data_IF_405386412584
#
_entry.id   IF_405386412584
#
_cell.length_a   1.000
_cell.length_b   1.000
_cell.length_c   1.000
_cell.angle_alpha   90.00
_cell.angle_beta   90.00
_cell.angle_gamma   90.00
#
_symmetry.space_group_name_H-M   'P 1'
#
loop_
_entity.id
_entity.type
_entity.pdbx_description
1 polymer ?
#
# COMPACT_ATOMS: atom_id res chain seq x y z
N UNK A 1 -3.18 4.60 21.34
CA UNK A 1 -3.27 6.08 21.02
C UNK A 1 -2.44 6.74 20.63
N UNK A 2 -2.94 7.38 19.31
CA UNK A 2 -2.12 8.18 18.32
C UNK A 2 -0.80 9.35 19.01
N UNK A 3 0.24 8.72 18.71
CA UNK A 3 1.34 9.32 19.01
C UNK A 3 1.34 10.62 18.68
N UNK A 4 2.18 12.06 18.95
CA UNK A 4 2.12 12.77 18.12
C UNK A 4 3.19 12.91 17.03
N UNK A 5 4.40 12.08 16.82
CA UNK A 5 4.90 12.21 15.78
C UNK A 5 3.82 11.43 14.20
N UNK A 6 3.11 10.36 14.51
CA UNK A 6 2.63 9.32 14.29
C UNK A 6 0.69 10.32 13.74
N UNK A 7 0.29 11.45 14.32
CA UNK A 7 -0.43 12.47 13.91
C UNK A 7 -0.09 13.63 13.08
N UNK A 8 1.02 13.53 13.52
CA UNK A 8 2.01 15.17 12.73
C UNK A 8 2.31 14.59 11.22
N UNK A 9 2.70 13.27 10.76
CA UNK A 9 3.28 12.38 9.50
C UNK A 9 1.65 12.52 9.43
N UNK A 10 0.60 11.73 9.24
CA UNK A 10 -0.42 11.30 9.00
C UNK A 10 -1.66 12.71 8.54
N UNK A 11 -1.53 13.92 9.45
CA UNK A 11 -1.57 14.92 9.11
C UNK A 11 -0.68 15.53 7.55
N UNK A 12 -0.10 15.13 7.26
CA UNK A 12 0.56 15.65 6.07
C UNK A 12 0.90 14.34 4.79
N UNK A 13 -0.27 13.61 5.24
CA UNK A 13 -0.74 13.13 4.30
C UNK A 13 -1.79 12.94 3.88
N UNK A 14 -2.89 13.89 4.89
CA UNK A 14 -4.68 13.84 4.45
C UNK A 14 -4.39 15.26 4.39
N UNK A 15 -5.34 15.31 3.33
CA UNK A 15 -5.97 16.81 2.85
C UNK A 15 -6.66 17.32 4.40
N UNK A 16 -6.80 18.98 4.29
CA UNK A 16 -7.24 19.49 5.34
C UNK A 16 -8.02 19.18 6.01
N UNK A 17 -9.20 18.52 5.35
CA UNK A 17 -10.23 18.05 5.85
C UNK A 17 -10.32 16.47 5.85
N UNK A 18 -9.07 15.82 6.12
CA UNK A 18 -8.80 14.57 7.40
C UNK A 18 -9.00 13.52 5.69
N UNK A 19 -9.03 13.97 4.78
CA UNK A 19 -9.41 12.80 3.66
C UNK A 19 -7.57 11.98 3.31
N UNK A 20 -7.43 10.91 2.80
CA UNK A 20 -6.30 10.38 2.48
C UNK A 20 -6.56 10.48 0.60
N UNK A 21 -6.00 11.53 0.13
CA UNK A 21 -6.15 11.17 -1.44
C UNK A 21 -4.30 11.01 -1.50
N UNK A 22 -3.88 10.27 -1.88
CA UNK A 22 -2.61 9.29 -2.09
C UNK A 22 -2.74 8.77 -3.83
N UNK A 23 -1.20 9.47 -4.20
CA UNK A 23 -1.10 9.25 -5.49
C UNK A 23 0.26 8.39 -5.36
N UNK A 24 -0.47 6.72 -5.92
CA UNK A 24 0.63 5.55 -5.76
C UNK A 24 1.10 5.36 -7.02
N UNK A 25 2.62 4.92 -7.69
CA UNK A 25 3.24 4.77 -8.27
C UNK A 25 4.50 3.96 -8.10
N UNK A 26 4.50 3.47 -6.90
CA UNK A 26 5.69 2.38 -6.06
C UNK A 26 5.83 1.13 -6.90
N UNK A 27 4.56 1.04 -8.20
CA UNK A 27 5.10 -0.13 -9.12
C UNK A 27 6.39 0.13 -9.73
N UNK A 28 6.86 -1.23 -9.59
CA UNK A 28 8.32 -1.09 -10.29
C UNK A 28 8.07 -2.14 -11.56
N UNK A 29 8.94 -3.04 -11.53
CA UNK A 29 8.60 -4.57 -13.25
C UNK A 29 7.76 -4.75 -13.45
N UNK A 30 6.02 -5.03 -12.74
CA UNK A 30 4.77 -5.22 -13.41
C UNK A 30 4.66 -3.90 -14.28
N UNK A 31 4.96 -2.43 -14.33
CA UNK A 31 4.70 -1.07 -14.75
C UNK A 31 5.89 -1.01 -15.82
N UNK A 32 6.79 -1.26 -15.81
CA UNK A 32 7.69 -1.09 -16.98
C UNK A 32 7.66 -1.91 -18.06
N UNK A 33 7.03 -3.41 -17.72
CA UNK A 33 6.43 -4.67 -18.01
C UNK A 33 5.16 -4.05 -19.48
N UNK A 34 4.21 -3.60 -18.22
CA UNK A 34 2.89 -3.10 -19.29
C UNK A 34 3.43 -1.87 -19.85
N UNK A 35 3.98 -1.09 -19.64
CA UNK A 35 4.85 0.16 -20.33
C UNK A 35 5.36 -0.67 -21.58
N UNK A 36 6.02 -1.72 -21.76
CA UNK A 36 7.24 -1.65 -22.49
C UNK A 36 6.08 -2.24 -23.39
N UNK A 37 4.97 -3.49 -23.09
CA UNK A 37 3.97 -4.08 -24.19
C UNK A 37 3.55 -3.04 -24.88
N UNK A 38 3.78 -1.67 -24.31
CA UNK A 38 2.00 -0.63 -24.77
C UNK A 38 2.94 0.24 -26.34
N UNK A 39 4.48 -0.03 -25.74
CA UNK A 39 5.29 0.38 -27.28
C UNK A 39 6.74 -0.45 -27.77
N UNK A 40 6.87 0.10 -29.11
CA UNK A 40 7.56 -0.70 -29.70
C UNK A 40 9.12 -0.34 -29.56
N UNK A 41 9.44 0.32 -28.60
CA UNK A 41 10.80 0.45 -28.16
C UNK A 41 10.95 0.07 -26.95
N UNK A 42 11.39 -0.75 -26.26
CA UNK A 42 11.14 -0.96 -24.53
C UNK A 42 11.94 0.54 -23.88
N UNK A 43 11.53 0.49 -22.84
CA UNK A 43 12.03 1.93 -22.07
C UNK A 43 13.18 1.71 -21.35
N UNK A 44 14.45 2.20 -21.47
CA UNK A 44 16.09 1.96 -20.86
C UNK A 44 15.35 2.83 -19.34
N UNK A 45 15.74 1.70 -17.73
CA UNK A 45 15.63 2.80 -16.97
C UNK A 45 15.71 4.05 -16.49
N UNK A 46 16.60 4.50 -17.04
CA UNK A 46 16.70 6.00 -17.39
C UNK A 46 15.06 6.80 -17.92
N UNK A 47 14.74 6.08 -18.67
CA UNK A 47 13.51 6.14 -19.36
C UNK A 47 12.11 6.00 -18.24
N UNK A 48 12.50 4.99 -18.05
CA UNK A 48 11.60 4.77 -16.41
C UNK A 48 11.54 5.59 -15.88
N UNK A 49 12.55 6.31 -14.89
CA UNK A 49 12.65 6.84 -13.99
C UNK A 49 11.89 8.25 -14.61
N UNK A 50 12.27 8.94 -15.36
CA UNK A 50 11.51 9.73 -16.62
C UNK A 50 10.50 9.93 -16.34
N UNK A 51 9.95 8.72 -17.01
CA UNK A 51 8.52 8.77 -16.78
C UNK A 51 8.06 8.95 -15.52
N UNK A 52 8.23 8.23 -14.27
CA UNK A 52 7.59 8.47 -12.98
C UNK A 52 7.89 10.05 -12.26
N UNK A 53 8.61 10.67 -12.98
CA UNK A 53 9.35 12.30 -12.54
C UNK A 53 7.93 12.79 -13.39
N UNK A 54 7.65 12.53 -14.30
CA UNK A 54 6.62 13.09 -15.04
C UNK A 54 5.47 13.23 -14.53
N UNK A 55 4.76 11.24 -13.97
CA UNK A 55 3.46 11.30 -13.43
C UNK A 55 3.79 12.30 -11.85
N UNK A 56 4.92 12.08 -11.35
CA UNK A 56 5.12 12.87 -9.84
C UNK A 56 4.59 14.25 -10.00
N UNK A 57 5.51 14.91 -10.99
CA UNK A 57 5.27 16.52 -11.44
C UNK A 57 4.00 16.72 -11.07
N UNK A 58 3.26 15.64 -12.25
CA UNK A 58 1.76 16.10 -12.77
C UNK A 58 0.61 15.84 -11.94
N UNK A 59 0.60 15.02 -11.05
CA UNK A 59 -0.34 14.55 -10.11
C UNK A 59 0.41 15.06 -8.57
N UNK A 60 1.59 14.79 -8.30
CA UNK A 60 1.59 15.15 -7.05
C UNK A 60 1.05 16.89 -6.37
N UNK A 61 0.77 17.70 -6.87
CA UNK A 61 0.38 18.88 -6.79
C UNK A 61 -1.25 19.01 -6.20
N UNK A 62 -1.57 17.82 -6.71
CA UNK A 62 -3.33 17.48 -6.15
C UNK A 62 -3.23 15.98 -5.61
N UNK A 63 -2.96 16.01 -5.10
CA UNK A 63 -2.37 14.58 -4.26
C UNK A 63 -2.11 15.37 -2.31
N UNK A 64 -3.28 14.94 -1.61
CA UNK A 64 -2.61 15.09 -0.24
C UNK A 64 -0.98 14.12 0.38
N UNK A 65 -0.76 13.10 -0.38
CA UNK A 65 0.87 12.55 -0.73
C UNK A 65 0.69 11.90 -2.08
N UNK A 66 2.19 11.06 -1.56
CA UNK A 66 2.82 10.43 -3.20
C UNK A 66 2.89 9.22 -2.19
N UNK A 67 2.93 7.92 -2.91
CA UNK A 67 3.44 6.51 -2.42
C UNK A 67 4.40 6.37 -3.57
N UNK A 68 5.71 6.57 -3.25
CA UNK A 68 6.54 5.70 -4.51
C UNK A 68 7.76 5.11 -4.10
N UNK A 69 8.32 4.19 -5.12
CA UNK A 69 9.63 3.68 -4.53
C UNK A 69 10.96 4.28 -4.73
N UNK A 70 11.47 3.74 -3.44
CA UNK A 70 13.05 4.13 -3.71
C UNK A 70 13.89 3.75 -4.93
N UNK A 71 13.48 2.69 -5.68
CA UNK A 71 14.62 2.52 -7.19
C UNK A 71 14.82 3.80 -7.91
N UNK A 72 13.33 4.10 -8.78
CA UNK A 72 13.19 5.30 -9.47
C UNK A 72 12.22 6.00 -9.28
N UNK A 73 11.73 6.22 -7.86
CA UNK A 73 10.95 7.54 -7.81
C UNK A 73 11.32 8.07 -6.79
N UNK A 74 11.90 7.76 -5.71
CA UNK A 74 12.33 8.87 -4.11
C UNK A 74 13.76 9.42 -4.55
N UNK A 75 14.49 8.93 -5.10
CA UNK A 75 15.83 9.43 -4.93
C UNK A 75 15.76 10.46 -5.69
N UNK A 76 15.86 9.86 -7.15
CA UNK A 76 14.96 11.58 -8.49
C UNK A 76 14.43 12.09 -7.82
N UNK A 77 13.20 12.04 -7.52
CA UNK A 77 12.56 13.13 -7.31
C UNK A 77 12.63 14.18 -5.89
N UNK A 78 13.46 13.67 -5.05
CA UNK A 78 14.12 14.61 -4.15
C UNK A 78 15.08 15.35 -4.76
N UNK A 79 16.10 14.94 -5.44
CA UNK A 79 17.26 15.47 -6.07
C UNK A 79 16.74 16.46 -7.01
N UNK A 80 15.68 15.90 -8.02
CA UNK A 80 15.06 16.72 -9.22
C UNK A 80 13.81 18.06 -8.56
N UNK A 81 13.31 17.66 -6.84
CA UNK A 81 12.34 18.67 -6.81
C UNK A 81 11.12 18.65 -7.06
N UNK A 82 11.06 17.03 -8.28
CA UNK A 82 9.20 16.80 -7.85
C UNK A 82 8.74 16.03 -6.86
N UNK A 83 9.37 15.80 -5.69
CA UNK A 83 9.06 15.92 -4.02
C UNK A 83 9.53 16.49 -3.24
N UNK A 84 8.69 17.72 -3.28
CA UNK A 84 9.01 18.98 -2.65
C UNK A 84 8.78 18.69 -0.85
N UNK A 85 9.83 19.41 -0.11
CA UNK A 85 9.45 19.11 1.24
C UNK A 85 8.72 19.14 2.11
N UNK A 86 7.24 19.61 1.15
CA UNK A 86 5.78 19.61 2.16
C UNK A 86 4.98 18.64 1.89
N UNK A 87 5.22 18.13 0.48
CA UNK A 87 4.34 16.88 -0.04
C UNK A 87 4.86 15.63 1.00
N UNK A 88 3.27 15.32 0.91
CA UNK A 88 3.35 13.88 2.34
C UNK A 88 3.90 12.75 1.45
N UNK A 89 4.74 11.82 1.92
CA UNK A 89 5.53 10.58 1.39
C UNK A 89 5.77 9.69 1.85
N UNK A 90 4.81 8.79 1.22
CA UNK A 90 4.82 7.47 1.57
C UNK A 90 6.00 6.81 0.66
N UNK A 91 6.46 5.12 1.66
CA UNK A 91 7.59 4.64 0.56
C UNK A 91 7.25 3.26 0.85
N UNK A 92 7.39 2.38 0.34
CA UNK A 92 7.32 0.93 0.38
C UNK A 92 8.43 -0.09 0.99
N UNK A 93 8.17 -0.78 1.97
CA UNK A 93 9.25 -1.80 2.40
C UNK A 93 9.61 -3.29 1.74
N UNK A 94 8.86 -3.80 1.24
CA UNK A 94 8.76 -4.67 0.38
C UNK A 94 9.16 -4.72 -0.73
N UNK A 95 9.64 -5.94 -1.67
CA UNK A 95 9.69 -6.32 -3.31
C UNK A 95 8.02 -7.59 -3.25
N UNK A 96 7.72 -6.90 -3.95
CA UNK A 96 6.40 -7.34 -5.01
C UNK A 96 6.62 -8.25 -6.40
N UNK A 97 7.05 -9.56 -6.48
CA UNK A 97 6.93 -10.24 -7.27
C UNK A 97 5.73 -10.13 -7.58
N UNK A 98 4.68 -9.67 -9.07
CA UNK A 98 3.72 -9.85 -9.35
C UNK A 98 3.21 -11.35 -10.49
N UNK A 99 4.75 -11.49 -10.84
CA UNK A 99 4.65 -12.94 -11.66
C UNK A 99 3.73 -14.06 -10.90
N UNK A 100 3.95 -14.13 -9.62
CA UNK A 100 3.68 -15.20 -8.64
C UNK A 100 2.39 -15.02 -8.13
N UNK A 101 1.68 -16.10 -7.77
CA UNK A 101 0.47 -16.15 -7.64
C UNK A 101 0.23 -15.93 -5.76
N UNK A 102 -0.26 -14.66 -5.51
CA UNK A 102 -0.41 -13.72 -3.99
C UNK A 102 -0.10 -15.08 -3.21
N UNK A 103 -0.86 -16.43 -2.98
CA UNK A 103 -0.33 -17.25 -2.24
C UNK A 103 1.05 -17.86 -1.67
N UNK A 104 2.02 -17.67 -3.14
CA UNK A 104 2.70 -18.46 -3.01
C UNK A 104 4.21 -16.84 -3.10
N UNK A 105 3.62 -15.82 -3.34
CA UNK A 105 4.74 -14.61 -3.24
C UNK A 105 5.29 -14.50 -1.62
N UNK A 106 6.63 -14.37 -1.61
CA UNK A 106 7.48 -14.50 -0.27
C UNK A 106 7.08 -12.75 0.09
N UNK A 107 7.39 -12.78 1.87
CA UNK A 107 7.40 -11.40 2.07
C UNK A 107 8.60 -10.91 2.22
N UNK A 108 9.21 -10.18 0.99
CA UNK A 108 10.75 -10.05 0.77
C UNK A 108 10.85 -8.59 1.15
N UNK A 109 12.17 -8.03 1.57
CA UNK A 109 12.17 -6.48 2.14
C UNK A 109 12.98 -5.74 0.96
N UNK A 110 12.97 -4.88 0.95
CA UNK A 110 14.37 -3.84 -0.15
C UNK A 110 15.32 -3.53 0.68
N UNK A 111 16.64 -4.45 0.34
CA UNK A 111 17.93 -4.29 1.12
C UNK A 111 18.02 -3.08 1.23
N UNK A 112 18.75 -2.91 2.73
CA UNK A 112 18.85 -1.47 3.07
C UNK A 112 17.70 -0.21 3.04
N UNK A 113 16.96 -0.39 2.99
CA UNK A 113 15.10 -0.02 3.06
C UNK A 113 14.70 0.09 4.10
N UNK A 114 14.81 0.47 5.51
CA UNK A 114 14.03 -0.16 6.78
C UNK A 114 13.30 1.14 6.89
N UNK A 115 12.20 0.63 8.12
CA UNK A 115 11.72 1.93 8.58
C UNK A 115 12.58 3.22 9.35
N UNK A 116 13.51 2.89 9.77
CA UNK A 116 14.49 3.45 10.32
C UNK A 116 14.85 4.39 9.23
N UNK A 117 15.16 3.88 7.84
CA UNK A 117 15.60 4.37 6.78
C UNK A 117 14.82 5.88 6.32
N UNK A 118 13.48 5.12 6.32
CA UNK A 118 12.54 5.90 5.51
C UNK A 118 12.32 7.16 6.10
N UNK A 119 12.42 7.07 7.87
CA UNK A 119 12.33 8.32 8.76
C UNK A 119 13.23 8.94 8.41
N UNK A 120 14.52 8.71 8.46
CA UNK A 120 15.63 9.44 8.08
C UNK A 120 16.10 10.35 7.19
N UNK A 121 14.96 9.79 5.63
CA UNK A 121 15.11 10.73 4.69
C UNK A 121 13.80 11.58 4.60
N UNK A 122 13.17 11.34 5.54
CA UNK A 122 11.64 12.81 5.96
C UNK A 122 10.54 12.34 5.38
N UNK A 123 10.40 10.43 5.32
CA UNK A 123 9.12 10.03 5.07
C UNK A 123 8.18 9.90 6.37
N UNK A 124 6.71 10.16 5.84
CA UNK A 124 5.26 10.46 6.47
C UNK A 124 4.81 9.57 6.63
N UNK A 125 4.91 8.14 6.07
CA UNK A 125 4.43 6.35 5.88
C UNK A 125 5.10 5.63 5.78
N UNK A 126 5.18 4.50 6.37
CA UNK A 126 5.76 3.28 5.77
C UNK A 126 4.70 2.35 5.38
N UNK A 127 4.80 2.05 4.23
CA UNK A 127 4.16 1.31 3.28
C UNK A 127 4.20 -0.01 3.27
N UNK A 128 3.83 -1.38 3.35
CA UNK A 128 3.62 -2.65 3.01
C UNK A 128 2.34 -3.28 2.80
N UNK A 129 2.86 -3.71 0.92
CA UNK A 129 1.98 -4.64 0.61
C UNK A 129 2.00 -5.98 0.90
N UNK A 130 1.28 -6.69 1.87
CA UNK A 130 0.65 -8.14 2.14
C UNK A 130 -0.29 -9.24 1.43
N UNK A 131 0.04 -9.88 0.52
CA UNK A 131 -0.84 -10.99 0.23
C UNK A 131 -1.03 -12.00 1.78
N UNK A 132 -2.54 -11.58 1.92
CA UNK A 132 -3.06 -12.66 2.85
C UNK A 132 -4.43 -13.65 2.78
N UNK A 133 -4.44 -14.44 3.68
CA UNK A 133 -5.46 -15.03 4.11
C UNK A 133 -5.95 -15.73 5.33
N UNK A 134 -6.58 -15.40 5.97
CA UNK A 134 -6.61 -15.80 7.47
C UNK A 134 -6.35 -17.32 8.00
N UNK A 135 -6.89 -18.01 6.83
CA UNK A 135 -6.65 -19.35 7.11
C UNK A 135 -5.07 -20.22 6.36
N UNK A 136 -4.64 -19.23 5.90
CA UNK A 136 -3.77 -19.72 5.27
C UNK A 136 -2.06 -20.12 6.15
N UNK A 137 -1.41 -21.11 5.92
CA UNK A 137 -0.64 -21.94 7.08
C UNK A 137 0.26 -20.82 7.03
N UNK A 138 0.93 -19.62 6.32
CA UNK A 138 1.77 -18.85 6.75
C UNK A 138 1.03 -17.73 7.41
N UNK A 139 -0.67 -17.79 7.96
CA UNK A 139 -0.91 -16.17 8.14
C UNK A 139 -0.04 -16.18 9.59
N UNK A 140 0.55 -16.76 10.32
CA UNK A 140 1.10 -16.44 11.85
C UNK A 140 2.11 -16.07 11.17
N UNK A 141 3.18 -16.39 10.48
CA UNK A 141 4.17 -15.94 9.99
C UNK A 141 4.27 -14.41 9.20
N UNK A 142 3.02 -14.16 8.90
CA UNK A 142 2.82 -12.73 8.46
C UNK A 142 2.37 -11.99 9.47
N UNK A 143 1.45 -12.20 10.54
CA UNK A 143 1.14 -11.76 11.77
C UNK A 143 2.82 -10.80 12.06
N UNK A 144 3.71 -12.24 12.92
CA UNK A 144 5.24 -11.64 13.50
C UNK A 144 5.76 -10.49 12.79
N UNK A 145 5.32 -10.81 10.84
CA UNK A 145 5.93 -9.94 10.44
C UNK A 145 5.33 -8.40 10.40
N UNK A 146 4.13 -8.30 10.99
CA UNK A 146 3.33 -6.94 10.63
C UNK A 146 3.67 -6.43 12.49
N UNK A 147 3.39 -7.31 13.42
CA UNK A 147 4.21 -6.81 14.77
C UNK A 147 6.02 -6.28 14.64
N UNK A 148 6.35 -6.76 13.79
CA UNK A 148 7.90 -6.31 14.27
C UNK A 148 8.04 -4.50 13.22
N UNK A 149 7.00 -4.80 12.30
CA UNK A 149 6.97 -3.41 11.38
C UNK A 149 6.22 -2.43 12.67
N UNK A 150 5.05 -2.68 13.06
CA UNK A 150 4.02 -2.05 14.19
C UNK A 150 5.37 -1.78 15.61
N UNK A 151 6.62 -2.93 15.59
CA UNK A 151 7.43 -2.12 17.00
C UNK A 151 8.44 -0.99 16.13
N UNK A 152 8.98 -1.14 15.26
CA UNK A 152 9.94 -0.66 14.59
C UNK A 152 9.13 0.77 14.30
N UNK A 153 8.29 1.05 14.10
CA UNK A 153 7.38 2.38 13.82
C UNK A 153 6.85 2.95 14.67
N UNK A 154 6.38 2.33 15.64
CA UNK A 154 6.38 3.17 16.84
C UNK A 154 7.85 3.83 18.06
N UNK A 155 8.97 2.74 17.27
CA UNK A 155 10.17 3.12 17.39
C UNK A 155 10.32 4.29 16.92
N UNK A 156 9.86 4.84 15.54
CA UNK A 156 10.59 5.55 15.37
C UNK A 156 9.49 6.76 14.67
N UNK A 157 8.59 6.60 15.67
CA UNK A 157 6.92 8.11 15.72
C UNK A 157 7.05 8.30 14.29
N UNK A 158 6.38 7.06 13.48
CA UNK A 158 5.86 6.80 11.64
C UNK A 158 4.65 5.91 11.68
N UNK A 159 3.74 6.50 10.72
CA UNK A 159 2.84 5.82 10.63
C UNK A 159 2.77 4.50 9.77
N UNK A 160 2.29 3.40 10.19
CA UNK A 160 2.41 2.07 9.14
C UNK A 160 0.99 2.23 8.46
N UNK A 161 1.19 1.95 7.46
CA UNK A 161 0.07 1.83 6.11
C UNK A 161 0.26 0.35 5.48
N UNK A 162 -0.43 -0.63 6.19
CA UNK A 162 -0.97 -1.91 5.86
C UNK A 162 -1.64 -2.35 4.26
N UNK A 163 -1.28 -2.56 3.69
CA UNK A 163 -2.37 -3.26 2.25
C UNK A 163 -2.42 -4.65 2.03
N UNK A 164 -3.39 -5.32 3.27
CA UNK A 164 -3.22 -6.72 2.72
C UNK A 164 -4.09 -7.10 2.00
N UNK A 165 -4.00 -7.98 0.97
CA UNK A 165 -4.53 -7.96 -0.57
C UNK A 165 -4.97 -10.12 -0.52
N UNK A 166 -6.22 -9.85 -0.28
CA UNK A 166 -6.75 -11.32 -0.31
C UNK A 166 -6.43 -11.90 -1.29
N UNK A 167 -6.53 -13.21 -1.51
CA UNK A 167 -6.38 -14.02 -2.31
C UNK A 167 -7.14 -15.60 -2.10
N UNK A 168 -7.19 -16.71 -3.14
CA UNK A 168 -7.87 -17.92 -2.91
C UNK A 168 -7.34 -18.78 -2.70
N UNK A 169 -7.25 -19.85 -1.04
CA UNK A 169 -6.48 -20.73 -0.74
C UNK A 169 -6.03 -21.77 -2.50
N UNK A 170 -7.16 -21.80 -2.91
CA UNK A 170 -7.17 -22.99 -4.77
C UNK A 170 -6.28 -21.95 -5.58
N UNK A 171 -4.97 -21.60 -5.71
CA UNK A 171 -4.47 -20.89 -6.89
C UNK A 171 -5.20 -20.66 -8.17
N UNK A 172 -5.85 -21.91 -8.34
CA UNK A 172 -6.48 -22.16 -9.74
C UNK A 172 -7.78 -21.20 -9.69
N UNK A 173 -8.29 -20.59 -8.57
CA UNK A 173 -9.79 -19.90 -8.63
C UNK A 173 -9.20 -18.46 -8.12
N UNK A 174 -10.24 -17.98 -8.32
CA UNK A 174 -10.67 -16.23 -7.88
C UNK A 174 -11.62 -16.76 -6.79
N UNK A 175 -11.01 -15.66 -5.49
CA UNK A 175 -12.31 -15.49 -4.47
C UNK A 175 -13.68 -15.24 -5.53
N UNK A 176 -14.57 -16.18 -4.94
CA UNK A 176 -15.83 -15.46 -4.51
C UNK A 176 -16.27 -14.55 -4.04
N UNK A 177 -17.08 -13.28 -3.82
CA UNK A 177 -17.70 -12.37 -3.45
C UNK A 177 -17.95 -12.18 -2.08
N UNK A 178 -18.52 -13.39 -1.69
CA UNK A 178 -18.69 -13.69 -0.14
C UNK A 178 -17.82 -14.38 0.35
N UNK A 179 -16.92 -14.90 -0.10
CA UNK A 179 -15.48 -15.25 0.69
C UNK A 179 -14.41 -14.11 0.41
N UNK A 180 -14.14 -13.23 -0.76
CA UNK A 180 -13.96 -12.15 -0.48
C UNK A 180 -14.03 -11.22 0.63
N UNK A 181 -15.35 -10.98 0.55
CA UNK A 181 -15.77 -10.12 1.57
C UNK A 181 -15.67 -10.63 3.06
N UNK A 182 -15.98 -12.06 3.31
CA UNK A 182 -15.62 -12.26 4.76
C UNK A 182 -13.85 -12.70 5.15
N UNK A 183 -13.13 -12.78 3.86
CA UNK A 183 -11.52 -12.55 4.18
C UNK A 183 -11.17 -11.33 4.34
N UNK A 184 -11.69 -10.13 3.97
CA UNK A 184 -11.83 -8.63 3.80
C UNK A 184 -12.47 -8.13 5.30
N UNK A 185 -13.35 -8.52 5.59
CA UNK A 185 -13.63 -8.30 7.20
C UNK A 185 -12.83 -9.02 8.32
N UNK A 186 -12.30 -10.29 8.09
CA UNK A 186 -11.44 -10.97 9.26
C UNK A 186 -9.88 -10.32 8.62
N UNK A 187 -9.70 -9.46 7.81
CA UNK A 187 -8.63 -8.51 7.80
C UNK A 187 -8.40 -7.59 8.64
N UNK A 188 -9.48 -6.63 8.23
CA UNK A 188 -9.75 -5.57 8.48
C UNK A 188 -9.57 -5.97 10.26
N UNK A 189 -10.48 -6.41 10.64
CA UNK A 189 -10.73 -6.84 12.09
C UNK A 189 -9.17 -7.11 12.79
N UNK A 190 -8.53 -8.33 12.45
CA UNK A 190 -7.26 -8.54 12.86
C UNK A 190 -6.15 -7.22 12.58
N UNK A 191 -5.84 -6.86 11.49
CA UNK A 191 -4.60 -6.04 11.50
C UNK A 191 -5.36 -4.51 12.09
N UNK A 192 -6.57 -4.13 12.56
CA UNK A 192 -6.83 -2.76 12.82
C UNK A 192 -6.92 -3.13 15.01
N UNK A 193 -6.63 -4.84 15.43
CA UNK A 193 -6.74 -4.98 16.51
C UNK A 193 -5.47 -5.08 16.89
N UNK A 194 -4.19 -5.49 15.81
CA UNK A 194 -3.00 -5.51 15.98
C UNK A 194 -2.09 -4.32 15.77
N UNK A 195 -2.73 -3.13 15.30
CA UNK A 195 -1.85 -1.55 15.66
C UNK A 195 -1.60 -1.04 14.70
N UNK A 196 -2.13 -1.16 13.44
CA UNK A 196 -1.59 -1.03 11.89
C UNK A 196 -2.85 0.54 12.30
N UNK A 197 -1.68 1.75 11.60
CA UNK A 197 -2.13 2.89 11.81
C UNK A 197 -3.43 3.19 10.84
N UNK A 198 -2.96 2.72 9.20
CA UNK A 198 -3.96 3.13 8.41
C UNK A 198 -3.95 1.58 7.70
N UNK A 199 -5.75 0.99 7.46
CA UNK A 199 -5.75 0.11 6.09
C UNK A 199 -5.90 0.62 4.59
N UNK A 200 -4.90 0.08 3.81
CA UNK A 200 -5.51 0.27 2.44
C UNK A 200 -5.46 -0.71 1.72
N UNK A 201 -6.81 -1.01 1.23
CA UNK A 201 -7.84 -2.06 1.28
C UNK A 201 -8.07 -2.09 -0.67
N UNK A 202 -8.10 -3.37 -1.23
CA UNK A 202 -9.27 -3.53 -1.99
C UNK A 202 -10.42 -3.13 -2.04
N UNK A 203 -11.19 -3.10 -2.99
CA UNK A 203 -12.70 -2.93 -2.92
C UNK A 203 -13.35 -4.59 -2.59
N UNK A 204 -14.25 -4.50 -1.46
CA UNK A 204 -14.36 -5.92 -0.86
C UNK A 204 -15.67 -6.51 -2.48
N UNK A 205 -15.54 -6.25 -3.19
CA UNK A 205 -16.46 -6.71 -4.46
C UNK A 205 -15.98 -6.91 -5.69
N UNK A 206 -15.92 -8.33 -6.47
CA UNK A 206 -15.13 -8.27 -7.56
C UNK A 206 -16.52 -7.47 -8.49
N UNK A 207 -16.64 -6.92 -9.17
CA UNK A 207 -17.24 -5.76 -9.94
C UNK A 207 -18.12 -6.96 -11.38
N UNK A 208 -17.08 -7.86 -11.45
CA UNK A 208 -17.32 -8.95 -13.04
C UNK A 208 -18.22 -9.82 -12.21
N UNK A 209 -18.43 -10.13 -11.10
CA UNK A 209 -19.27 -11.45 -10.63
C UNK A 209 -20.57 -10.44 -9.91
N UNK A 210 -20.39 -9.16 -9.57
CA UNK A 210 -21.81 -8.59 -9.18
C UNK A 210 -21.53 -6.87 -9.62
N UNK A 211 -23.26 -6.36 -10.24
CA UNK A 211 -22.96 -5.08 -11.03
C UNK A 211 -24.00 -3.89 -9.85
N UNK A 212 -24.15 -4.81 -8.92
CA UNK A 212 -25.63 -4.28 -8.09
C UNK A 212 -24.78 -3.33 -7.07
N UNK A 213 -25.11 -1.77 -7.24
CA UNK A 213 -24.42 -0.67 -6.22
C UNK A 213 -25.42 -1.27 -4.45
N UNK A 214 -25.90 -1.83 -4.78
CA UNK A 214 -26.82 -1.90 -3.23
C UNK A 214 -25.93 -3.01 -2.46
N UNK A 215 -25.05 -4.58 -3.62
CA UNK A 215 -23.96 -4.82 -2.70
C UNK A 215 -22.63 -4.38 -2.35
N UNK A 216 -22.70 -3.32 -3.39
CA UNK A 216 -21.24 -2.85 -3.08
C UNK A 216 -21.40 -1.91 -2.07
N UNK A 217 -22.80 -1.22 -1.56
CA UNK A 217 -22.03 -0.63 -0.26
C UNK A 217 -22.51 -1.14 0.68
N UNK A 218 -23.16 -2.45 1.03
CA UNK A 218 -23.32 -3.46 2.07
C UNK A 218 -21.88 -4.04 2.52
N UNK A 219 -21.17 -4.53 1.52
CA UNK A 219 -19.71 -4.97 1.74
C UNK A 219 -18.79 -3.73 2.07
N UNK A 220 -18.57 -2.52 2.04
CA UNK A 220 -17.67 -1.40 1.57
C UNK A 220 -18.74 -1.23 3.48
N UNK A 221 -19.58 -0.78 3.62
CA UNK A 221 -20.38 -1.15 5.30
C UNK A 221 -19.59 -1.75 6.09
N UNK A 222 -19.58 -3.06 5.84
CA UNK A 222 -19.48 -4.35 6.60
C UNK A 222 -17.82 -4.07 6.57
N UNK A 223 -16.74 -3.71 5.88
CA UNK A 223 -15.95 -3.71 6.13
C UNK A 223 -15.48 -2.46 7.04
N UNK A 224 -15.59 -1.42 6.99
CA UNK A 224 -16.05 -0.07 7.51
C UNK A 224 -16.60 -0.76 8.94
N UNK A 225 -17.27 -1.19 9.17
CA UNK A 225 -17.99 -1.56 10.81
C UNK A 225 -17.08 -2.69 11.03
N UNK A 226 -15.81 -3.34 10.69
CA UNK A 226 -14.93 -4.56 11.33
C UNK A 226 -13.61 -3.46 11.45
N UNK A 227 -13.40 -2.15 10.50
CA UNK A 227 -12.13 -1.74 11.02
C UNK A 227 -12.16 -0.70 11.73
N UNK A 228 -11.36 -0.75 12.87
CA UNK A 228 -11.15 0.09 13.60
C UNK A 228 -9.67 0.73 14.16
N UNK A 229 -9.73 1.02 12.39
CA UNK A 229 -8.11 2.01 12.25
C UNK A 229 -9.00 2.98 10.76
N UNK A 230 -8.32 4.42 10.18
CA UNK A 230 -8.95 4.77 9.05
C UNK A 230 -8.30 3.91 7.84
N UNK A 231 -9.11 3.61 7.15
CA UNK A 231 -8.90 2.66 5.57
C UNK A 231 -9.53 3.98 4.33
N UNK A 232 -8.65 3.32 3.03
CA UNK A 232 -9.22 3.84 1.73
C UNK A 232 -8.84 2.67 1.28
N UNK A 233 -9.06 2.92 0.43
CA UNK A 233 -9.18 1.92 -1.05
C UNK A 233 -8.17 2.16 -1.79
N UNK A 234 -7.91 1.16 -2.67
CA UNK A 234 -6.57 1.07 -3.68
C UNK A 234 -6.52 0.94 -5.15
#
# INVERSE_FOLDING_TARGET
>A
MTTMGKYRHLSRTTTPAGHFVIMAIDHRTNLLENLNAATDSPLSDSDFVVFKQQVLQALGPHSSAVLTDPAYGIGEGIVSGTLPGQLGLLAPIEVTDYGLHPSQRPLDFIPNWSVKKIKMMGGDGVKLLLPYHPDADNAAEKHASVEQIIDDCDTYDIPFFLEPIPYSLDSAKTLPNDELLQVSIAMCKTFSEMGVDVLKLPFPVDAKQSQEDVEWIAACLAVDAACSVPWALL
#
